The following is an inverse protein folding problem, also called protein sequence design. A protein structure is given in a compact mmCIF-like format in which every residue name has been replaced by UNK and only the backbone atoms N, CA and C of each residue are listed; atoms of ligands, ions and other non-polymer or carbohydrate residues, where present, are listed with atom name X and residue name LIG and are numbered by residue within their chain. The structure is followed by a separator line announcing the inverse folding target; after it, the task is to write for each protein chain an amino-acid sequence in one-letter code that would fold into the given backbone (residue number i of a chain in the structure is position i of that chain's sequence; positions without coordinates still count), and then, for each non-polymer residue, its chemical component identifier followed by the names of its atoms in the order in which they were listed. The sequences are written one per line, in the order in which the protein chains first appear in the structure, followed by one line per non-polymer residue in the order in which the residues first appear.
data_IF_442030814180
#
_entry.id   IF_442030814180
#
_cell.length_a   1.000
_cell.length_b   1.000
_cell.length_c   1.000
_cell.angle_alpha   90.00
_cell.angle_beta   90.00
_cell.angle_gamma   90.00
#
_symmetry.space_group_name_H-M   'P 1'
#
loop_
_entity.id
_entity.type
_entity.pdbx_description
1 polymer ?
#
# COMPACT_ATOMS: atom_id res chain seq x y z
N UNK A 1 32.67 79.90 27.40
CA UNK A 1 33.06 78.51 28.06
C UNK A 1 31.55 77.85 28.70
N UNK A 2 31.69 76.37 28.45
CA UNK A 2 30.76 75.60 29.42
C UNK A 2 29.40 74.88 29.40
N UNK A 3 28.93 74.62 28.80
CA UNK A 3 27.30 74.50 28.25
C UNK A 3 26.99 73.49 29.31
N UNK A 4 25.82 73.41 29.67
CA UNK A 4 24.96 72.69 30.70
C UNK A 4 23.84 72.49 29.85
N UNK A 5 23.49 71.35 29.30
CA UNK A 5 22.49 71.35 28.31
C UNK A 5 21.67 69.90 29.41
N UNK A 6 20.45 69.83 30.14
CA UNK A 6 19.56 69.27 31.10
C UNK A 6 19.19 68.50 30.68
N UNK A 7 19.37 67.32 29.68
CA UNK A 7 18.03 66.21 29.42
C UNK A 7 16.83 65.20 30.25
N UNK A 8 15.87 66.08 30.31
CA UNK A 8 14.98 65.24 30.97
C UNK A 8 14.66 63.83 30.54
N UNK A 9 14.85 62.65 31.10
CA UNK A 9 14.52 61.44 30.69
C UNK A 9 13.35 60.86 31.36
N UNK A 10 11.83 61.10 29.89
CA UNK A 10 10.73 60.81 30.34
C UNK A 10 10.47 59.03 30.56
N UNK A 11 10.71 58.77 31.45
CA UNK A 11 10.44 56.95 31.65
C UNK A 11 9.48 56.38 31.41
N UNK A 12 8.37 55.94 30.19
CA UNK A 12 7.51 55.52 29.88
C UNK A 12 7.60 54.06 30.05
N UNK A 13 6.70 54.02 31.33
CA UNK A 13 6.28 52.51 32.10
C UNK A 13 5.34 51.57 31.15
N UNK A 14 5.79 50.77 30.28
CA UNK A 14 5.14 49.77 29.64
C UNK A 14 4.54 48.87 30.58
N UNK A 15 3.34 48.78 30.73
CA UNK A 15 2.38 47.71 31.45
C UNK A 15 2.18 46.71 30.77
N UNK A 16 2.98 45.96 30.49
CA UNK A 16 2.67 44.72 29.52
C UNK A 16 1.82 43.86 30.40
N UNK A 17 0.40 43.63 29.46
CA UNK A 17 -0.66 42.84 29.73
C UNK A 17 -0.58 41.33 29.94
N UNK A 18 -0.43 40.93 30.56
CA UNK A 18 0.12 39.45 30.45
C UNK A 18 -1.57 38.50 30.13
N UNK A 19 -1.84 38.82 29.08
CA UNK A 19 -3.19 37.55 27.92
C UNK A 19 -2.58 36.61 28.87
N UNK A 20 -3.26 35.95 29.81
CA UNK A 20 -3.14 34.42 29.73
C UNK A 20 -3.80 33.56 28.49
N UNK A 21 -2.59 33.15 27.81
CA UNK A 21 -3.62 32.00 27.14
C UNK A 21 -4.20 31.34 27.28
N UNK A 22 -5.55 31.61 26.84
CA UNK A 22 -6.27 30.23 27.16
C UNK A 22 -6.06 28.82 26.70
N UNK A 23 -5.81 27.96 27.55
CA UNK A 23 -5.03 26.88 26.60
C UNK A 23 -6.14 26.42 25.70
N UNK A 24 -5.51 25.65 24.83
CA UNK A 24 -6.63 25.42 23.58
C UNK A 24 -7.82 24.21 24.01
N UNK A 25 -8.94 24.45 24.02
CA UNK A 25 -9.61 23.38 24.56
C UNK A 25 -8.80 21.96 24.03
N UNK A 26 -8.78 21.01 24.46
CA UNK A 26 -8.04 19.60 24.41
C UNK A 26 -9.67 19.27 22.91
N UNK A 27 -9.27 19.04 21.98
CA UNK A 27 -9.93 18.09 21.11
C UNK A 27 -10.42 16.69 21.66
N UNK A 28 -11.80 16.45 21.75
CA UNK A 28 -12.13 15.39 22.67
C UNK A 28 -11.95 14.28 21.41
N UNK A 29 -11.25 13.00 22.34
CA UNK A 29 -10.64 11.98 21.56
C UNK A 29 -12.18 11.69 20.46
N UNK A 30 -11.62 11.06 19.34
CA UNK A 30 -12.52 10.16 17.70
C UNK A 30 -13.39 9.37 18.56
N UNK A 31 -14.27 9.24 18.20
CA UNK A 31 -15.73 8.34 18.79
C UNK A 31 -14.72 6.93 18.37
N UNK A 32 -14.60 6.60 17.05
CA UNK A 32 -14.57 5.73 16.42
C UNK A 32 -12.81 5.75 15.94
N UNK A 33 -12.66 4.21 15.91
CA UNK A 33 -11.37 3.41 15.15
C UNK A 33 -11.74 2.73 13.86
N UNK A 34 -11.17 2.42 13.20
CA UNK A 34 -11.60 2.11 11.71
C UNK A 34 -9.98 1.01 11.04
N UNK A 35 -11.06 0.13 10.14
CA UNK A 35 -9.75 -0.26 9.53
C UNK A 35 -10.90 -0.47 8.36
N UNK A 36 -10.12 -0.29 6.85
CA UNK A 36 -10.95 -0.29 5.78
C UNK A 36 -9.63 -0.82 4.75
N UNK A 37 -10.22 -1.74 3.72
CA UNK A 37 -9.44 -2.35 2.83
C UNK A 37 -10.26 -2.26 1.48
N UNK A 38 -8.92 -2.19 0.58
CA UNK A 38 -9.37 -2.78 -0.79
C UNK A 38 -8.29 -3.10 -1.66
N UNK A 39 -8.53 -4.28 -2.51
CA UNK A 39 -7.55 -4.98 -2.94
C UNK A 39 -8.14 -4.94 -4.71
N UNK A 40 -7.19 -5.04 -5.54
CA UNK A 40 -7.79 -5.59 -6.68
C UNK A 40 -8.15 -7.27 -6.92
N UNK A 41 -7.29 -7.89 -7.22
CA UNK A 41 -7.53 -9.86 -6.99
C UNK A 41 -6.42 -10.10 -5.98
N UNK A 42 -6.97 -11.44 -5.55
CA UNK A 42 -6.33 -11.87 -3.98
C UNK A 42 -6.29 -13.44 -4.90
N UNK A 43 -5.14 -14.33 -4.78
CA UNK A 43 -5.60 -16.01 -4.70
C UNK A 43 -4.63 -16.42 -3.66
N UNK A 44 -5.55 -17.19 -3.21
CA UNK A 44 -5.41 -17.91 -1.96
C UNK A 44 -5.46 -19.76 -2.15
N UNK A 45 -4.07 -20.17 -2.11
CA UNK A 45 -4.00 -21.82 -2.54
C UNK A 45 -3.93 -22.48 -1.33
N UNK A 46 -4.42 -23.36 -1.14
CA UNK A 46 -4.39 -24.49 0.04
C UNK A 46 -3.12 -25.36 -0.30
N UNK A 47 -2.17 -25.31 0.56
CA UNK A 47 -1.05 -26.06 0.41
C UNK A 47 -0.28 -26.05 -1.02
N UNK A 48 -0.23 -25.26 -1.30
CA UNK A 48 0.62 -24.55 -2.83
C UNK A 48 1.36 -23.40 -2.60
N UNK A 49 2.51 -23.33 -3.11
CA UNK A 49 3.77 -22.07 -3.03
C UNK A 49 3.03 -20.57 -3.94
N UNK A 50 1.42 -20.55 -4.11
CA UNK A 50 1.16 -19.63 -4.44
C UNK A 50 -0.04 -19.02 -3.25
N UNK A 51 -0.20 -18.32 -2.72
CA UNK A 51 -0.69 -17.51 -2.06
C UNK A 51 -0.16 -15.92 -2.35
N UNK A 52 -1.03 -15.32 -2.79
CA UNK A 52 -0.93 -13.41 -2.58
C UNK A 52 -2.05 -12.79 -2.11
N UNK A 53 -1.52 -12.00 -1.52
CA UNK A 53 -2.36 -10.90 -0.83
C UNK A 53 -2.67 -10.08 -1.72
N UNK A 54 -3.34 -9.11 -1.42
CA UNK A 54 -4.33 -8.58 -2.98
C UNK A 54 -3.51 -7.51 -3.41
N UNK A 55 -3.47 -7.48 -5.13
CA UNK A 55 -2.96 -6.61 -5.91
C UNK A 55 -3.11 -4.90 -5.77
N UNK A 56 -2.62 -4.67 -5.79
CA UNK A 56 -3.26 -3.22 -5.75
C UNK A 56 -3.34 -2.39 -4.31
N UNK A 57 -2.98 -3.12 -3.67
CA UNK A 57 -3.47 -3.26 -2.01
C UNK A 57 -3.53 -1.32 -1.42
N UNK A 58 -5.18 -1.01 -1.17
CA UNK A 58 -4.89 -0.04 -0.16
C UNK A 58 -5.21 -0.11 0.84
N UNK A 59 -4.88 0.38 1.83
CA UNK A 59 -5.19 -0.21 3.39
C UNK A 59 -5.14 1.30 3.85
N UNK A 60 -6.32 1.65 5.00
CA UNK A 60 -6.05 2.57 5.99
C UNK A 60 -6.66 2.30 7.43
N UNK A 61 -6.04 2.46 8.88
CA UNK A 61 -6.52 2.00 9.81
C UNK A 61 -5.85 3.11 10.76
N UNK A 62 -7.15 3.74 11.51
CA UNK A 62 -6.92 4.75 12.41
C UNK A 62 -8.30 5.14 13.26
N UNK A 63 -8.20 6.34 13.07
CA UNK A 63 -9.52 7.12 13.97
C UNK A 63 -9.51 8.57 13.72
N UNK A 64 -8.92 9.05 12.62
CA UNK A 64 -8.47 10.44 11.56
C UNK A 64 -8.70 10.08 10.41
N UNK A 65 -8.98 11.61 9.73
CA UNK A 65 -9.29 11.36 8.32
C UNK A 65 -8.09 11.20 7.29
N UNK A 66 -7.92 9.74 6.53
CA UNK A 66 -6.95 9.68 5.86
C UNK A 66 -7.84 9.00 4.42
N UNK A 67 -6.79 9.15 2.67
CA UNK A 67 -6.94 8.47 1.97
C UNK A 67 -6.14 8.12 0.87
N UNK A 68 -6.29 7.20 1.05
CA UNK A 68 -5.17 6.32 0.00
C UNK A 68 -5.64 5.28 -1.33
N UNK A 69 -4.97 5.32 -2.22
CA UNK A 69 -4.94 4.83 -3.66
C UNK A 69 -4.05 4.18 -4.01
N UNK A 70 -4.47 3.00 -4.66
CA UNK A 70 -3.24 2.30 -5.54
C UNK A 70 -4.04 1.59 -6.66
N UNK A 71 -2.82 1.30 -7.44
CA UNK A 71 -2.92 0.77 -8.94
C UNK A 71 -2.44 0.12 -9.30
N UNK A 72 -2.68 -0.83 -10.83
CA UNK A 72 -1.86 -1.44 -11.19
C UNK A 72 -2.09 -1.91 -12.90
N UNK A 73 -0.78 -1.99 -13.52
CA UNK A 73 -1.32 -2.51 -14.66
C UNK A 73 -1.61 -3.84 -15.63
N UNK A 74 -1.32 -4.66 -14.60
CA UNK A 74 -1.81 -5.88 -14.81
C UNK A 74 -1.47 -7.18 -13.61
N UNK A 75 -2.16 -7.99 -13.36
CA UNK A 75 -1.98 -9.42 -12.46
C UNK A 75 -2.37 -10.33 -13.20
N UNK A 76 -1.17 -11.36 -12.97
CA UNK A 76 -1.06 -12.74 -13.27
C UNK A 76 -1.00 -14.07 -12.56
N UNK A 77 -1.48 -15.03 -12.28
CA UNK A 77 -1.55 -15.42 -11.73
C UNK A 77 -1.55 -17.12 -12.54
N UNK A 78 -0.24 -17.29 -13.03
CA UNK A 78 -0.25 -19.13 -13.99
C UNK A 78 -1.92 -18.68 -15.07
N UNK A 79 -2.68 -19.69 -15.21
CA UNK A 79 -3.30 -19.73 -15.59
C UNK A 79 -4.68 -19.70 -15.10
N UNK A 80 -4.55 -19.23 -13.96
CA UNK A 80 -5.90 -19.24 -12.91
C UNK A 80 -6.44 -18.20 -13.11
N UNK A 81 -5.56 -16.62 -12.91
CA UNK A 81 -5.88 -15.35 -13.31
C UNK A 81 -4.87 -15.03 -14.21
N UNK A 82 -5.77 -13.89 -14.88
CA UNK A 82 -5.39 -12.81 -15.64
C UNK A 82 -5.95 -11.55 -15.87
N UNK A 83 -6.20 -10.26 -14.96
CA UNK A 83 -6.44 -9.07 -14.78
C UNK A 83 -5.69 -7.98 -15.36
N UNK A 84 -6.27 -7.46 -16.20
CA UNK A 84 -5.69 -5.85 -16.53
C UNK A 84 -5.33 -4.42 -15.66
N UNK A 85 -6.06 -3.90 -16.23
CA UNK A 85 -5.66 -2.31 -15.13
C UNK A 85 -6.43 -2.39 -13.84
N UNK A 86 -6.23 -2.35 -12.85
CA UNK A 86 -6.86 -2.24 -11.37
C UNK A 86 -6.54 -0.54 -11.15
N UNK A 87 -7.61 -0.33 -10.36
CA UNK A 87 -7.78 0.65 -9.68
C UNK A 87 -8.21 0.82 -7.65
N UNK A 88 -7.54 0.88 -6.84
CA UNK A 88 -8.10 0.79 -5.29
C UNK A 88 -8.17 2.35 -4.78
N UNK A 89 -8.78 2.97 -4.05
CA UNK A 89 -9.30 3.77 -3.25
C UNK A 89 -10.36 3.52 -1.99
N UNK A 90 -9.31 3.81 -0.87
CA UNK A 90 -9.79 3.63 0.48
C UNK A 90 -10.04 5.43 1.47
N UNK A 91 -10.78 5.76 1.79
CA UNK A 91 -11.09 6.79 2.24
C UNK A 91 -11.95 6.72 3.59
N UNK A 92 -11.30 7.43 4.64
CA UNK A 92 -12.06 7.85 6.25
C UNK A 92 -12.16 9.17 6.22
N UNK A 93 -13.62 9.64 6.34
CA UNK A 93 -13.82 11.31 6.34
C UNK A 93 -14.42 11.17 7.61
N UNK A 94 -13.82 12.32 8.76
CA UNK A 94 -14.34 12.37 9.95
C UNK A 94 -15.26 13.79 9.80
N UNK A 95 -16.06 13.56 10.71
CA UNK A 95 -17.02 14.80 10.31
C UNK A 95 -16.83 15.42 12.01
N UNK A 96 -16.27 16.61 11.77
CA UNK A 96 -16.38 17.32 13.08
C UNK A 96 -17.43 17.54 13.69
N UNK A 97 -18.47 17.98 13.29
CA UNK A 97 -19.50 18.49 14.15
C UNK A 97 -20.24 17.84 15.16
N UNK A 98 -20.15 15.78 13.88
CA UNK A 98 -20.79 14.84 15.18
C UNK A 98 -19.96 13.78 15.60
N UNK A 99 -18.82 14.48 15.39
CA UNK A 99 -17.35 12.99 15.55
C UNK A 99 -17.98 11.89 15.12
N UNK A 100 -18.58 11.95 14.19
CA UNK A 100 -18.43 10.83 13.05
C UNK A 100 -18.13 10.51 11.89
N UNK A 101 -18.27 9.76 11.54
CA UNK A 101 -16.96 9.04 10.46
C UNK A 101 -17.52 7.96 9.11
N UNK A 102 -17.43 8.60 7.75
CA UNK A 102 -17.46 8.11 6.62
C UNK A 102 -16.68 7.38 6.39
N UNK A 103 -16.52 5.51 6.27
CA UNK A 103 -15.58 4.93 5.23
C UNK A 103 -16.49 4.70 4.08
N UNK A 104 -14.85 5.02 3.02
CA UNK A 104 -14.99 4.52 1.36
C UNK A 104 -14.32 4.01 1.33
N UNK A 105 -14.49 2.22 0.93
CA UNK A 105 -13.52 1.36 -0.34
C UNK A 105 -14.18 1.24 -1.58
N UNK A 106 -13.15 1.95 -2.58
CA UNK A 106 -13.59 1.25 -3.95
C UNK A 106 -12.37 0.23 -4.71
N UNK A 107 -13.14 -0.73 -5.37
CA UNK A 107 -11.76 -1.31 -6.64
C UNK A 107 -12.31 -1.66 -7.62
N UNK A 108 -11.64 -1.37 -8.46
CA UNK A 108 -12.28 -1.40 -10.10
C UNK A 108 -11.08 -2.39 -10.52
N UNK A 109 -11.24 -3.24 -11.27
CA UNK A 109 -10.51 -4.07 -12.35
C UNK A 109 -11.17 -4.60 -13.67
N UNK A 110 -10.03 -4.34 -14.46
CA UNK A 110 -10.24 -4.41 -15.82
C UNK A 110 -10.04 -6.05 -16.49
N UNK A 111 -10.54 -6.12 -17.92
CA UNK A 111 -9.83 -7.40 -18.56
C UNK A 111 -9.41 -8.33 -17.24
N UNK A 112 -10.60 -9.04 -17.23
CA UNK A 112 -10.96 -10.10 -15.71
C UNK A 112 -11.01 -11.74 -16.71
N UNK A 113 -10.07 -12.52 -16.49
CA UNK A 113 -10.01 -13.66 -17.14
C UNK A 113 -9.70 -14.80 -16.25
N UNK A 114 -10.19 -15.68 -15.61
CA UNK A 114 -10.13 -16.59 -14.65
C UNK A 114 -10.21 -18.10 -15.61
N UNK A 115 -9.44 -19.09 -15.15
CA UNK A 115 -9.09 -20.56 -15.55
C UNK A 115 -8.90 -20.38 -17.33
N UNK A 116 -8.32 -20.16 -18.00
CA UNK A 116 -7.78 -19.73 -19.07
C UNK A 116 -9.15 -19.46 -19.82
N UNK A 117 -9.92 -18.58 -19.23
CA UNK A 117 -11.09 -17.43 -19.67
C UNK A 117 -12.54 -18.25 -19.99
N UNK A 118 -12.53 -19.84 -18.85
CA UNK A 118 -13.75 -20.03 -18.21
C UNK A 118 -14.94 -18.79 -17.89
N UNK A 119 -14.27 -17.97 -17.13
CA UNK A 119 -14.92 -16.94 -16.67
C UNK A 119 -14.20 -15.77 -17.10
N UNK A 120 -14.80 -14.73 -17.49
CA UNK A 120 -14.56 -13.23 -18.31
C UNK A 120 -15.23 -11.96 -17.75
N UNK A 121 -14.66 -11.03 -17.83
CA UNK A 121 -15.54 -9.78 -17.29
C UNK A 121 -14.71 -8.27 -17.56
N UNK A 122 -15.34 -7.68 -18.57
CA UNK A 122 -14.32 -6.34 -19.10
C UNK A 122 -14.29 -5.88 -18.07
N UNK A 123 -15.24 -5.69 -17.41
CA UNK A 123 -14.41 -4.81 -15.92
C UNK A 123 -15.79 -5.11 -14.31
N UNK A 124 -15.17 -5.15 -12.78
CA UNK A 124 -15.36 -4.95 -12.13
C UNK A 124 -15.44 -4.24 -11.39
N UNK A 125 -16.70 -3.72 -10.91
CA UNK A 125 -16.43 -2.47 -9.78
C UNK A 125 -17.09 -2.63 -8.45
N UNK A 126 -16.47 -2.65 -7.28
CA UNK A 126 -17.04 -3.01 -6.02
C UNK A 126 -16.56 -1.62 -5.10
N UNK A 127 -17.98 -1.32 -4.44
CA UNK A 127 -17.49 0.00 -3.36
C UNK A 127 -18.22 -0.57 -2.05
N UNK A 128 -17.73 -0.66 -1.37
CA UNK A 128 -18.25 -0.61 0.12
C UNK A 128 -18.47 0.57 0.71
N UNK A 129 -19.20 1.07 1.88
CA UNK A 129 -19.79 2.32 2.21
C UNK A 129 -20.37 2.10 4.14
N UNK A 130 -19.39 2.92 4.62
CA UNK A 130 -19.91 2.55 6.02
C UNK A 130 -20.13 4.38 6.10
N UNK A 131 -20.99 4.51 7.22
CA UNK A 131 -21.72 5.90 7.49
C UNK A 131 -22.10 5.91 9.33
N UNK A 132 -20.91 5.91 9.79
CA UNK A 132 -21.48 6.74 11.67
C UNK A 132 -21.76 7.89 11.49
N UNK A 133 -22.79 8.31 11.58
CA UNK A 133 -22.91 10.23 11.75
C UNK A 133 -22.82 10.57 13.31
N UNK A 134 -22.01 9.75 14.20
CA UNK A 134 -22.08 10.06 15.90
C UNK A 134 -23.28 10.10 16.23
N UNK A 135 -24.67 9.50 15.77
CA UNK A 135 -25.60 9.59 16.96
C UNK A 135 -26.68 8.04 16.60
N UNK A 136 -26.38 7.18 17.06
CA UNK A 136 -26.99 5.67 16.80
C UNK A 136 -26.49 4.94 15.88
N UNK A 137 -26.95 3.54 15.26
CA UNK A 137 -26.33 2.59 14.47
C UNK A 137 -25.85 3.23 13.16
N UNK A 138 -24.62 2.55 12.74
CA UNK A 138 -24.03 3.08 11.18
C UNK A 138 -24.85 2.15 10.20
N UNK A 139 -24.55 2.97 9.44
CA UNK A 139 -25.15 2.29 7.99
C UNK A 139 -24.32 1.57 7.01
N UNK A 140 -24.53 0.72 6.52
CA UNK A 140 -23.46 -0.18 5.79
C UNK A 140 -24.45 -0.72 4.80
N UNK A 141 -23.49 0.05 3.44
CA UNK A 141 -23.53 -0.73 1.77
C UNK A 141 -22.81 -0.84 1.08
N UNK A 142 -22.71 -2.13 0.22
CA UNK A 142 -22.12 -2.85 -0.66
C UNK A 142 -22.64 -2.67 -1.84
N UNK A 143 -21.99 -2.55 -2.90
CA UNK A 143 -22.36 -2.95 -4.66
C UNK A 143 -21.39 -3.20 -5.41
N UNK A 144 -21.45 -3.94 -6.23
CA UNK A 144 -21.03 -4.55 -7.24
C UNK A 144 -21.48 -4.13 -8.76
N UNK A 145 -20.81 -3.80 -9.68
CA UNK A 145 -20.93 -3.88 -11.29
C UNK A 145 -20.52 -5.04 -11.79
N UNK A 146 -20.97 -5.78 -12.88
CA UNK A 146 -19.96 -6.75 -13.66
C UNK A 146 -19.96 -6.54 -15.26
N UNK A 147 -19.37 -6.01 -15.29
CA UNK A 147 -19.86 -5.66 -16.86
C UNK A 147 -19.09 -6.72 -17.64
N UNK A 148 -19.51 -6.87 -19.20
CA UNK A 148 -19.57 -8.05 -19.82
C UNK A 148 -18.75 -9.27 -19.14
N UNK A 149 -19.87 -9.87 -18.33
CA UNK A 149 -19.40 -10.78 -17.32
C UNK A 149 -20.16 -12.17 -18.42
N UNK A 150 -19.03 -13.41 -18.70
CA UNK A 150 -19.69 -14.64 -19.14
C UNK A 150 -19.25 -15.79 -18.51
N UNK A 151 -19.90 -16.13 -18.33
CA UNK A 151 -19.40 -17.80 -17.34
C UNK A 151 -19.80 -18.61 -18.41
N UNK A 152 -18.42 -19.74 -18.82
CA UNK A 152 -18.77 -20.90 -19.80
C UNK A 152 -19.19 -20.45 -21.28
N UNK A 153 -19.07 -19.13 -21.70
CA UNK A 153 -19.33 -18.53 -22.76
C UNK A 153 -21.26 -17.65 -22.59
N UNK A 154 -21.76 -18.00 -21.75
CA UNK A 154 -22.84 -17.73 -21.26
C UNK A 154 -23.15 -16.09 -20.91
N UNK A 155 -23.70 -14.96 -21.35
CA UNK A 155 -23.72 -14.07 -20.68
C UNK A 155 -24.77 -13.50 -19.22
N UNK A 156 -24.04 -12.81 -18.21
CA UNK A 156 -24.91 -11.77 -17.59
C UNK A 156 -25.20 -11.08 -17.39
N UNK A 157 -26.33 -10.31 -16.83
CA UNK A 157 -26.25 -9.49 -16.51
C UNK A 157 -25.66 -8.37 -15.90
N UNK A 158 -25.39 -6.67 -15.97
CA UNK A 158 -24.47 -6.30 -14.86
C UNK A 158 -24.77 -5.73 -13.62
N UNK A 159 -26.08 -6.06 -13.34
CA UNK A 159 -26.57 -5.67 -11.75
C UNK A 159 -26.87 -6.86 -11.30
N UNK A 160 -26.07 -7.71 -10.96
CA UNK A 160 -26.56 -9.34 -10.10
C UNK A 160 -26.87 -9.05 -8.76
N UNK A 161 -27.78 -9.61 -8.34
CA UNK A 161 -28.40 -9.27 -6.50
C UNK A 161 -26.67 -9.82 -5.82
N UNK A 162 -26.78 -9.06 -4.57
CA UNK A 162 -25.77 -9.64 -3.84
C UNK A 162 -25.79 -11.63 -3.78
N UNK A 163 -25.00 -11.94 -3.37
CA UNK A 163 -24.56 -13.53 -2.91
C UNK A 163 -25.20 -13.98 -3.88
N UNK A 164 -24.90 -14.07 -4.95
CA UNK A 164 -25.75 -15.21 -6.37
C UNK A 164 -24.73 -15.80 -6.40
N UNK A 165 -24.78 -17.13 -6.92
CA UNK A 165 -24.29 -18.44 -6.75
C UNK A 165 -23.75 -19.20 -8.19
N UNK A 166 -22.99 -19.62 -8.45
CA UNK A 166 -23.17 -20.27 -9.70
C UNK A 166 -21.93 -21.32 -9.38
N UNK A 167 -22.27 -22.79 -9.69
CA UNK A 167 -21.68 -23.62 -9.34
C UNK A 167 -21.51 -24.59 -10.90
N UNK A 168 -20.44 -25.29 -11.48
CA UNK A 168 -19.61 -25.40 -12.47
C UNK A 168 -19.60 -27.17 -11.46
N UNK A 169 -20.17 -28.12 -11.89
CA UNK A 169 -19.89 -29.09 -11.18
C UNK A 169 -18.25 -29.74 -11.72
N UNK A 170 -17.68 -29.62 -10.39
CA UNK A 170 -16.09 -30.69 -10.75
C UNK A 170 -15.37 -29.46 -11.21
N UNK A 171 -15.73 -28.54 -10.88
CA UNK A 171 -14.66 -27.02 -11.93
C UNK A 171 -14.81 -26.24 -10.68
N UNK A 172 -15.76 -25.65 -10.49
CA UNK A 172 -15.97 -24.38 -9.48
C UNK A 172 -17.17 -24.07 -8.84
N UNK A 173 -16.95 -23.28 -7.61
CA UNK A 173 -18.08 -22.53 -7.20
C UNK A 173 -17.78 -21.07 -7.60
N UNK A 174 -18.71 -20.51 -7.82
CA UNK A 174 -18.33 -18.96 -8.09
C UNK A 174 -19.58 -18.07 -6.98
N UNK A 175 -19.01 -17.10 -6.52
CA UNK A 175 -20.06 -16.49 -5.37
C UNK A 175 -19.94 -14.59 -6.49
N UNK A 176 -21.17 -14.45 -7.35
CA UNK A 176 -20.98 -12.68 -7.81
C UNK A 176 -21.67 -11.72 -6.38
N UNK A 177 -20.88 -10.50 -6.41
CA UNK A 177 -21.39 -9.69 -5.59
C UNK A 177 -21.13 -9.98 -4.00
N UNK A 178 -20.70 -11.16 -3.74
CA UNK A 178 -20.46 -11.52 -2.28
C UNK A 178 -19.98 -10.50 -1.27
N UNK A 179 -21.59 -10.35 -0.47
CA UNK A 179 -21.26 -9.31 0.60
C UNK A 179 -21.65 -9.85 1.84
N UNK A 180 -21.04 -9.25 2.98
CA UNK A 180 -21.19 -9.83 4.36
C UNK A 180 -21.45 -8.22 4.97
N UNK A 181 -22.58 -7.90 5.56
CA UNK A 181 -22.47 -6.80 6.22
C UNK A 181 -23.54 -6.36 7.71
N UNK A 182 -22.71 -6.24 8.22
CA UNK A 182 -23.72 -6.20 9.92
C UNK A 182 -23.37 -4.85 10.60
N UNK A 183 -23.99 -4.06 11.25
CA UNK A 183 -24.36 -2.84 12.34
C UNK A 183 -24.65 -3.04 13.54
N UNK A 184 -24.60 -2.56 14.36
CA UNK A 184 -24.76 -2.27 15.92
C UNK A 184 -24.33 -0.95 16.35
N UNK A 185 -25.08 -0.60 17.49
CA UNK A 185 -24.80 0.66 17.97
C UNK A 185 -23.84 1.38 17.64
N UNK A 186 -22.42 0.85 17.93
CA UNK A 186 -21.13 1.36 17.84
C UNK A 186 -20.21 1.13 16.88
N UNK A 187 -20.56 -0.04 16.15
CA UNK A 187 -19.48 -0.72 15.32
C UNK A 187 -20.29 -1.42 14.30
N UNK A 188 -19.56 -1.41 12.95
CA UNK A 188 -20.10 -1.81 11.65
C UNK A 188 -18.72 -2.61 10.80
N UNK A 189 -19.15 -3.47 9.98
CA UNK A 189 -18.63 -4.02 9.61
C UNK A 189 -19.18 -4.65 7.95
N UNK A 190 -18.01 -4.53 7.23
CA UNK A 190 -18.55 -4.91 5.27
C UNK A 190 -17.28 -5.94 5.45
N UNK A 191 -17.50 -7.02 4.71
CA UNK A 191 -16.73 -7.88 4.10
C UNK A 191 -17.42 -8.16 3.07
N UNK A 192 -16.79 -8.63 1.82
CA UNK A 192 -16.73 -8.75 0.79
C UNK A 192 -15.65 -8.98 -0.51
N UNK A 193 -16.26 -9.27 -1.90
CA UNK A 193 -15.88 -9.31 -3.16
C UNK A 193 -16.57 -9.20 -4.40
N UNK A 194 -16.30 -8.20 -5.05
CA UNK A 194 -17.36 -8.40 -6.37
C UNK A 194 -17.70 -9.48 -7.24
N UNK A 195 -16.26 -10.37 -6.91
CA UNK A 195 -16.00 -12.02 -7.68
C UNK A 195 -15.37 -12.87 -6.83
N UNK A 196 -16.11 -13.94 -6.26
CA UNK A 196 -15.05 -15.47 -5.52
C UNK A 196 -15.26 -15.95 -6.65
N UNK A 197 -13.87 -17.07 -6.99
CA UNK A 197 -14.04 -18.40 -7.26
C UNK A 197 -13.71 -19.54 -6.45
N UNK A 198 -13.80 -20.11 -6.14
CA UNK A 198 -13.36 -21.45 -5.30
C UNK A 198 -13.23 -22.69 -6.12
N UNK A 199 -11.74 -23.66 -6.63
CA UNK A 199 -11.74 -24.21 -7.38
C UNK A 199 -12.76 -25.73 -6.43
N UNK A 200 -13.11 -26.81 -6.92
CA UNK A 200 -13.75 -27.65 -6.37
C UNK A 200 -13.40 -29.26 -7.02
N UNK A 201 -12.20 -29.08 -7.78
CA UNK A 201 -11.25 -30.21 -7.80
C UNK A 201 -9.89 -29.25 -8.37
N UNK A 202 -8.41 -30.06 -8.16
CA UNK A 202 -7.17 -30.13 -8.56
C UNK A 202 -7.23 -29.60 -9.87
N UNK A 203 -6.75 -28.22 -10.43
CA UNK A 203 -6.48 -27.88 -11.63
C UNK A 203 -5.54 -27.22 -12.03
N UNK A 204 -4.41 -27.11 -13.03
CA UNK A 204 -3.20 -26.12 -13.76
C UNK A 204 -2.62 -25.88 -12.40
N UNK A 205 -2.23 -27.45 -11.21
CA UNK A 205 -1.36 -27.18 -10.44
C UNK A 205 -1.35 -26.31 -9.52
N UNK A 206 -3.02 -26.47 -9.27
CA UNK A 206 -3.42 -25.67 -7.90
C UNK A 206 -4.20 -26.70 -7.24
N UNK A 207 -4.48 -26.75 -6.14
CA UNK A 207 -5.53 -27.75 -5.26
C UNK A 207 -6.95 -27.55 -5.30
N UNK A 208 -8.08 -28.75 -5.15
CA UNK A 208 -9.19 -28.32 -4.84
C UNK A 208 -9.43 -27.17 -3.23
N UNK A 209 -10.59 -26.58 -3.55
CA UNK A 209 -10.47 -25.22 -2.34
C UNK A 209 -9.55 -24.32 -2.63
N UNK A 210 -8.68 -23.90 -3.66
CA UNK A 210 -8.20 -22.70 -3.61
C UNK A 210 -8.92 -21.35 -4.32
N UNK A 211 -9.21 -20.78 -3.88
CA UNK A 211 -9.83 -19.21 -3.89
C UNK A 211 -8.89 -18.51 -4.94
N UNK A 212 -9.67 -17.69 -5.67
CA UNK A 212 -9.43 -16.30 -6.58
C UNK A 212 -10.43 -15.12 -6.08
N UNK A 213 -10.62 -14.26 -5.25
CA UNK A 213 -11.25 -13.13 -5.13
C UNK A 213 -10.68 -11.65 -6.46
N UNK A 214 -11.92 -11.14 -6.72
CA UNK A 214 -11.42 -9.76 -7.28
C UNK A 214 -12.12 -8.97 -6.41
N UNK A 215 -11.82 -7.88 -6.86
CA UNK A 215 -12.19 -6.69 -6.29
C UNK A 215 -12.34 -7.11 -4.52
N UNK A 216 -11.58 -7.91 -3.33
CA UNK A 216 -12.04 -7.93 -2.22
C UNK A 216 -12.04 -6.45 -1.07
N UNK A 217 -13.30 -6.56 -0.31
CA UNK A 217 -13.20 -5.21 0.22
C UNK A 217 -13.32 -5.52 1.66
N UNK A 218 -13.07 -4.61 2.27
CA UNK A 218 -13.06 -5.30 4.26
C UNK A 218 -12.88 -3.61 4.35
N UNK A 219 -14.34 -3.54 5.70
CA UNK A 219 -14.53 -2.63 6.59
C UNK A 219 -14.73 -2.70 7.85
N UNK A 220 -14.21 -2.66 8.95
CA UNK A 220 -14.40 -2.20 10.24
C UNK A 220 -14.72 -1.14 10.70
N UNK A 221 -15.81 -0.92 11.65
CA UNK A 221 -15.80 0.45 12.01
C UNK A 221 -16.07 -0.28 13.77
N UNK A 222 -15.23 0.55 14.75
CA UNK A 222 -15.57 0.05 15.94
C UNK A 222 -15.27 1.52 17.07
N UNK A 223 -15.64 1.53 18.33
CA UNK A 223 -15.03 2.09 19.02
C UNK A 223 -13.74 2.82 19.13
N UNK A 224 -13.37 4.24 19.60
CA UNK A 224 -12.23 4.21 19.26
C UNK A 224 -11.59 3.56 20.86
N UNK A 225 -10.74 2.92 21.10
CA UNK A 225 -9.94 2.81 22.52
C UNK A 225 -9.06 4.20 22.44
N UNK A 226 -9.10 4.94 22.93
CA UNK A 226 -8.61 6.76 23.07
C UNK A 226 -7.01 6.37 24.00
N UNK A 227 -6.40 4.91 24.13
CA UNK A 227 -5.38 5.08 24.37
C UNK A 227 -4.35 5.37 23.31
N UNK A 228 -3.76 6.57 23.00
CA UNK A 228 -2.64 6.67 22.37
C UNK A 228 -1.58 5.88 23.14
N UNK A 229 -0.89 4.58 22.38
CA UNK A 229 0.15 3.88 22.62
C UNK A 229 1.39 5.23 22.60
N UNK A 230 1.79 5.27 24.29
CA UNK A 230 2.87 6.19 24.41
C UNK A 230 4.26 6.06 23.58
N UNK A 231 4.91 7.01 23.43
CA UNK A 231 5.83 7.22 22.33
C UNK A 231 5.70 8.16 20.94
N UNK A 232 6.49 8.42 20.20
CA UNK A 232 6.41 8.54 18.58
C UNK A 232 5.95 7.74 17.83
N UNK A 233 4.88 8.56 17.19
CA UNK A 233 4.08 8.12 15.96
C UNK A 233 5.11 7.28 14.65
N UNK A 234 4.48 6.05 14.24
CA UNK A 234 5.66 5.48 13.44
C UNK A 234 4.60 6.02 12.18
N UNK A 235 5.67 5.44 11.06
CA UNK A 235 5.33 5.18 9.94
C UNK A 235 6.53 4.47 8.48
N UNK A 236 6.19 4.49 7.75
CA UNK A 236 7.20 3.49 6.62
C UNK A 236 5.91 2.79 5.85
N UNK A 237 6.68 2.21 4.84
CA UNK A 237 6.45 1.60 3.20
C UNK A 237 7.19 0.40 3.09
N UNK A 238 7.57 -0.41 2.49
CA UNK A 238 7.60 -1.55 1.85
C UNK A 238 7.12 -2.11 0.81
N UNK A 239 7.48 -1.94 -0.75
CA UNK A 239 7.05 -2.55 -1.84
C UNK A 239 8.30 -3.43 -3.10
N UNK A 240 7.83 -4.11 -3.20
CA UNK A 240 8.59 -4.77 -4.47
C UNK A 240 8.96 -4.10 -5.76
N UNK A 241 8.30 -3.48 -6.37
CA UNK A 241 8.11 -2.54 -7.54
C UNK A 241 7.55 -1.46 -7.93
N UNK A 242 7.76 -0.12 -8.28
CA UNK A 242 7.08 0.76 -9.21
C UNK A 242 7.81 1.50 -9.82
N UNK A 243 7.16 2.25 -10.70
CA UNK A 243 7.39 2.64 -12.15
C UNK A 243 6.49 3.33 -12.29
N UNK A 244 7.86 4.95 -12.63
CA UNK A 244 6.90 6.23 -12.79
C UNK A 244 7.54 6.63 -13.93
N UNK A 245 6.93 7.56 -14.86
CA UNK A 245 7.33 8.16 -16.05
C UNK A 245 6.32 9.39 -16.46
N UNK A 246 6.78 10.33 -16.51
CA UNK A 246 6.44 11.87 -17.13
C UNK A 246 6.57 11.72 -18.55
N UNK A 247 5.01 12.14 -19.60
CA UNK A 247 5.32 12.28 -20.69
C UNK A 247 4.66 13.55 -20.99
N UNK A 248 5.51 14.55 -21.45
CA UNK A 248 5.48 15.63 -21.60
C UNK A 248 5.30 16.44 -19.94
N UNK A 249 4.82 17.64 -19.93
CA UNK A 249 4.56 18.38 -18.30
C UNK A 249 3.18 18.08 -17.94
N UNK A 250 2.36 16.78 -18.95
CA UNK A 250 1.16 16.59 -17.97
C UNK A 250 0.55 15.10 -17.52
N UNK A 251 1.28 14.66 -18.41
CA UNK A 251 1.03 13.15 -18.23
C UNK A 251 1.76 11.86 -17.48
N UNK A 252 1.70 12.24 -16.00
CA UNK A 252 2.01 10.56 -15.24
C UNK A 252 1.72 9.43 -15.69
N UNK A 253 2.74 8.99 -16.32
CA UNK A 253 2.34 7.01 -16.44
C UNK A 253 3.57 6.20 -14.95
N UNK A 254 1.91 6.12 -14.00
CA UNK A 254 2.53 5.47 -13.08
C UNK A 254 2.00 3.71 -13.13
N UNK A 255 2.72 2.78 -12.85
CA UNK A 255 2.70 1.64 -11.68
C UNK A 255 2.52 2.04 -10.62
N UNK A 256 1.64 1.63 -9.89
CA UNK A 256 1.04 1.47 -8.81
C UNK A 256 1.98 0.05 -7.72
N UNK A 257 2.75 0.64 -6.82
CA UNK A 257 3.01 -0.29 -5.61
C UNK A 257 2.96 -1.84 -5.43
N UNK A 258 3.89 -2.73 -5.85
CA UNK A 258 3.22 -4.07 -5.68
C UNK A 258 3.44 -4.47 -4.21
N UNK A 259 2.54 -5.14 -3.35
CA UNK A 259 3.38 -6.05 -2.52
C UNK A 259 3.23 -4.85 -1.28
N UNK A 260 2.50 -3.87 -1.62
CA UNK A 260 2.63 -2.92 -0.68
C UNK A 260 2.50 -3.26 0.76
N UNK A 261 2.84 -3.01 2.13
CA UNK A 261 2.89 -2.81 3.17
C UNK A 261 2.97 -1.16 3.71
N UNK A 262 2.02 -0.98 4.82
CA UNK A 262 2.59 0.43 5.33
C UNK A 262 2.18 0.76 6.67
N UNK A 263 2.87 1.37 7.19
CA UNK A 263 3.04 1.37 8.91
C UNK A 263 2.03 2.34 9.37
N UNK A 264 1.33 1.91 10.28
CA UNK A 264 0.26 2.59 11.00
C UNK A 264 1.01 3.86 11.78
N UNK A 265 0.77 4.65 12.57
CA UNK A 265 0.70 5.59 13.50
C UNK A 265 0.89 4.82 14.67
N UNK A 266 0.16 4.22 15.00
CA UNK A 266 0.10 3.14 15.71
C UNK A 266 0.64 2.21 16.63
N UNK A 267 1.68 1.64 15.20
CA UNK A 267 2.65 0.89 14.71
C UNK A 267 1.48 -0.89 14.89
N UNK A 268 2.52 -1.97 14.86
CA UNK A 268 1.93 -2.94 14.99
C UNK A 268 1.98 -3.92 15.88
N UNK A 269 1.96 -3.17 17.31
CA UNK A 269 2.15 -4.16 18.30
C UNK A 269 2.90 -4.79 18.53
N UNK A 270 4.23 -4.89 17.75
CA UNK A 270 4.95 -5.68 17.28
C UNK A 270 4.97 -6.70 16.58
N UNK A 271 3.53 -7.41 16.83
CA UNK A 271 3.17 -8.16 15.47
C UNK A 271 3.66 -7.79 14.36
N UNK A 272 4.11 -8.68 12.99
CA UNK A 272 4.47 -8.56 11.77
C UNK A 272 2.87 -8.93 11.19
N UNK A 273 2.49 -7.76 10.01
CA UNK A 273 2.05 -7.80 8.96
C UNK A 273 3.09 -7.73 7.79
N UNK A 274 2.52 -8.33 6.71
CA UNK A 274 3.02 -8.54 5.26
C UNK A 274 2.40 -8.91 4.43
N UNK A 275 2.56 -8.29 2.85
CA UNK A 275 1.78 -8.31 2.15
C UNK A 275 3.20 -8.74 0.66
N UNK A 276 2.03 -10.34 0.10
CA UNK A 276 2.94 -10.73 -1.01
C UNK A 276 1.83 -10.62 -2.41
N UNK A 277 2.71 -10.37 -3.66
CA UNK A 277 2.41 -10.59 -5.06
C UNK A 277 3.16 -11.56 -5.69
N UNK A 278 2.37 -12.85 -6.30
CA UNK A 278 2.89 -13.96 -6.55
C UNK A 278 3.64 -13.77 -7.96
N UNK A 279 3.49 -12.77 -8.58
CA UNK A 279 4.31 -12.78 -10.23
C UNK A 279 3.74 -10.61 -10.30
N UNK A 280 4.35 -10.19 -11.40
CA UNK A 280 4.06 -8.63 -11.66
C UNK A 280 5.01 -9.10 -12.91
N UNK A 281 4.31 -8.19 -13.83
CA UNK A 281 4.66 -8.21 -15.35
C UNK A 281 4.22 -7.01 -15.93
N UNK A 282 4.90 -6.23 -15.95
CA UNK A 282 4.52 -5.20 -17.39
C UNK A 282 5.49 -5.34 -18.42
N UNK A 283 5.07 -5.57 -19.56
CA UNK A 283 5.44 -5.90 -21.04
C UNK A 283 6.76 -5.32 -21.14
N UNK A 284 8.13 -6.19 -21.48
CA UNK A 284 9.29 -5.22 -21.57
C UNK A 284 9.71 -4.69 -20.88
N UNK A 285 9.47 -4.22 -19.81
CA UNK A 285 9.66 -3.28 -18.71
C UNK A 285 10.25 -4.08 -16.99
N UNK A 286 9.18 -5.02 -16.72
CA UNK A 286 9.62 -5.90 -15.66
C UNK A 286 8.47 -7.06 -15.46
N UNK A 287 9.31 -8.10 -14.95
CA UNK A 287 8.82 -9.18 -14.88
C UNK A 287 9.64 -9.83 -13.78
N UNK A 288 8.88 -9.97 -12.37
CA UNK A 288 9.52 -10.51 -10.87
C UNK A 288 8.80 -11.34 -10.80
N UNK A 289 9.34 -12.32 -10.10
CA UNK A 289 8.39 -13.63 -9.40
C UNK A 289 7.87 -13.23 -8.29
N UNK A 290 7.77 -13.70 -7.08
CA UNK A 290 6.97 -13.90 -5.61
C UNK A 290 7.76 -12.22 -5.21
N UNK A 291 6.58 -11.52 -4.40
CA UNK A 291 6.89 -10.31 -4.21
C UNK A 291 6.74 -10.46 -2.70
N UNK A 292 7.42 -10.55 -1.49
CA UNK A 292 6.85 -10.54 0.05
C UNK A 292 7.51 -9.22 0.94
N UNK A 293 6.80 -8.67 1.25
CA UNK A 293 6.91 -7.43 1.73
C UNK A 293 6.67 -7.61 3.53
N UNK A 294 7.18 -7.13 4.22
CA UNK A 294 6.89 -6.84 5.75
C UNK A 294 7.23 -5.83 6.30
N UNK A 295 6.05 -5.41 7.27
CA UNK A 295 6.64 -4.65 8.09
C UNK A 295 5.94 -4.84 9.72
N UNK A 296 6.77 -4.27 10.69
CA UNK A 296 6.87 -4.12 12.04
C UNK A 296 7.02 -3.43 13.17
N UNK A 297 6.13 -2.61 13.79
CA UNK A 297 5.99 -1.41 14.31
C UNK A 297 5.77 -1.70 16.05
N UNK A 298 6.57 -0.96 16.91
CA UNK A 298 6.88 -1.03 18.32
C UNK A 298 6.30 0.48 19.20
N UNK A 299 5.69 1.14 19.20
CA UNK A 299 5.60 1.91 20.12
C UNK A 299 5.24 1.91 21.53
N UNK A 300 5.96 2.10 22.48
CA UNK A 300 5.80 2.74 23.89
C UNK A 300 6.52 3.72 24.43
N UNK A 301 6.54 3.96 25.66
CA UNK A 301 7.15 5.34 25.98
C UNK A 301 8.48 5.70 26.35
N UNK A 302 8.91 4.07 26.33
CA UNK A 302 10.32 3.55 26.00
C UNK A 302 11.11 3.25 24.47
N UNK A 303 10.03 3.16 23.66
CA UNK A 303 10.52 2.77 22.48
C UNK A 303 9.59 2.70 21.27
N UNK A 304 10.16 3.93 20.45
CA UNK A 304 9.22 3.73 18.80
C UNK A 304 10.47 3.19 17.91
N UNK A 305 10.07 2.38 17.09
CA UNK A 305 10.76 1.39 16.47
C UNK A 305 9.85 0.86 15.12
N UNK A 306 10.23 1.14 14.27
CA UNK A 306 10.07 0.80 12.66
C UNK A 306 10.52 -0.24 11.72
N UNK A 307 10.55 -1.35 11.77
CA UNK A 307 11.64 -2.33 10.44
C UNK A 307 10.48 -2.39 9.37
N UNK A 308 11.01 -2.17 8.22
CA UNK A 308 10.24 -2.35 6.92
C UNK A 308 11.27 -3.44 5.93
N UNK A 309 10.45 -4.57 5.69
CA UNK A 309 11.63 -5.33 4.64
C UNK A 309 10.71 -5.95 3.16
N UNK A 310 11.57 -5.85 2.12
CA UNK A 310 10.86 -6.41 1.43
C UNK A 310 11.83 -7.33 0.76
N UNK A 311 10.90 -8.90 -0.25
CA UNK A 311 11.98 -9.71 -0.85
C UNK A 311 11.23 -9.45 -2.51
N UNK A 312 12.14 -9.94 -2.87
CA UNK A 312 11.77 -10.41 -4.11
C UNK A 312 12.58 -11.57 -4.97
N UNK A 313 11.79 -12.55 -5.78
CA UNK A 313 12.35 -13.67 -6.48
C UNK A 313 12.30 -13.39 -7.87
N UNK A 314 13.19 -13.80 -8.59
CA UNK A 314 13.20 -14.20 -10.24
C UNK A 314 12.99 -12.50 -11.25
N UNK A 315 13.57 -11.71 -10.80
CA UNK A 315 14.13 -10.20 -11.46
C UNK A 315 14.25 -10.25 -12.77
N UNK A 316 14.03 -9.78 -13.36
CA UNK A 316 14.08 -9.69 -14.64
C UNK A 316 13.60 -7.93 -15.01
N UNK A 317 14.65 -6.86 -15.27
CA UNK A 317 13.93 -5.42 -15.89
C UNK A 317 14.48 -5.66 -17.82
N UNK A 318 14.10 -4.76 -18.49
CA UNK A 318 14.19 -4.89 -19.60
C UNK A 318 15.02 -5.75 -20.65
N UNK A 319 13.84 -6.88 -20.25
CA UNK A 319 14.26 -8.24 -21.20
C UNK A 319 15.35 -8.78 -20.31
N UNK A 320 15.90 -8.83 -19.45
CA UNK A 320 16.97 -9.72 -18.55
C UNK A 320 18.00 -8.86 -18.42
N UNK A 321 18.12 -7.55 -18.91
CA UNK A 321 18.89 -6.40 -18.88
C UNK A 321 19.92 -6.05 -17.41
N UNK A 322 19.06 -6.21 -16.60
CA UNK A 322 19.04 -6.02 -15.69
C UNK A 322 18.33 -7.50 -14.58
N UNK A 323 18.88 -8.52 -13.97
CA UNK A 323 18.23 -9.52 -13.62
C UNK A 323 18.91 -9.86 -12.13
N UNK A 324 18.26 -10.47 -11.35
CA UNK A 324 18.59 -10.99 -9.92
C UNK A 324 17.71 -12.54 -9.92
N UNK A 325 18.28 -13.50 -9.20
CA UNK A 325 17.88 -14.59 -8.28
C UNK A 325 17.00 -14.51 -7.51
N UNK A 326 17.26 -13.32 -6.91
CA UNK A 326 16.65 -13.09 -5.21
C UNK A 326 17.40 -11.09 -5.00
N UNK A 327 16.44 -10.80 -4.43
CA UNK A 327 16.98 -9.14 -3.96
C UNK A 327 16.02 -8.80 -2.73
N UNK A 328 16.53 -8.30 -1.55
CA UNK A 328 16.25 -8.07 -0.60
C UNK A 328 16.50 -6.60 -0.36
N UNK A 329 15.22 -5.76 0.75
CA UNK A 329 16.43 -4.74 1.47
C UNK A 329 15.86 -4.39 2.68
N UNK A 330 15.96 -3.91 3.41
CA UNK A 330 15.45 -3.86 4.95
C UNK A 330 15.66 -2.19 4.75
N UNK A 331 15.07 -1.12 5.98
CA UNK A 331 14.69 -0.38 6.46
C UNK A 331 14.47 -0.16 8.50
N UNK A 332 15.15 0.40 9.16
CA UNK A 332 14.95 0.42 10.30
C UNK A 332 15.31 1.76 10.89
N UNK A 333 14.27 2.23 11.82
CA UNK A 333 14.59 3.26 12.21
C UNK A 333 14.04 2.88 13.99
N UNK A 334 15.09 3.41 15.12
CA UNK A 334 14.91 3.30 15.99
C UNK A 334 14.99 4.12 17.15
N UNK A 335 14.07 4.36 18.04
CA UNK A 335 14.39 6.23 19.33
C UNK A 335 13.85 5.39 20.16
N UNK A 336 14.72 5.24 21.01
CA UNK A 336 14.53 5.62 22.95
C UNK A 336 15.31 6.70 23.38
N UNK A 337 14.96 6.54 24.62
CA UNK A 337 15.29 7.84 25.77
C UNK A 337 16.96 8.19 25.46
N UNK A 338 17.90 6.98 24.80
CA UNK A 338 19.19 7.19 24.76
C UNK A 338 19.83 7.64 23.76
N UNK A 339 18.53 7.86 22.89
CA UNK A 339 18.86 8.71 21.28
C UNK A 339 18.19 7.75 20.28
N UNK A 340 18.38 7.82 19.01
CA UNK A 340 18.00 7.63 17.73
C UNK A 340 19.42 7.07 17.11
N UNK A 341 18.62 5.50 16.21
CA UNK A 341 19.30 4.51 15.32
C UNK A 341 18.61 4.52 13.94
N UNK A 342 19.43 4.27 13.18
CA UNK A 342 18.22 4.50 11.55
C UNK A 342 19.73 3.47 10.77
N UNK A 343 19.37 2.16 10.25
CA UNK A 343 20.01 1.41 9.21
C UNK A 343 19.40 0.77 8.21
N UNK A 344 19.87 0.74 7.45
CA UNK A 344 19.24 0.06 6.21
C UNK A 344 20.54 -0.49 5.38
N UNK A 345 19.93 -2.03 4.61
CA UNK A 345 20.57 -2.93 3.94
C UNK A 345 19.92 -3.74 3.10
N UNK A 346 20.55 -4.36 1.88
CA UNK A 346 20.67 -4.52 0.68
C UNK A 346 20.66 -6.09 0.51
N UNK A 347 20.47 -7.13 -0.08
CA UNK A 347 20.71 -8.08 0.03
C UNK A 347 20.43 -8.86 -1.46
N UNK A 348 21.27 -9.49 -2.07
CA UNK A 348 20.54 -10.37 -3.62
C UNK A 348 21.60 -11.83 -3.77
N UNK A 349 20.93 -12.40 -4.90
CA UNK A 349 21.18 -13.09 -5.12
C UNK A 349 21.41 -13.54 -6.60
N UNK A 350 22.78 -13.52 -7.33
CA UNK A 350 23.42 -13.35 -8.22
C UNK A 350 22.67 -12.16 -8.84
N UNK A 351 23.12 -10.83 -8.94
CA UNK A 351 22.43 -9.67 -9.61
C UNK A 351 23.60 -9.41 -11.01
N UNK A 352 22.60 -9.52 -11.93
CA UNK A 352 23.65 -9.04 -13.38
C UNK A 352 23.22 -7.97 -14.13
N UNK A 353 23.94 -6.66 -14.30
CA UNK A 353 23.66 -5.53 -14.83
C UNK A 353 24.54 -5.33 -16.58
N UNK A 354 23.86 -5.82 -17.70
CA UNK A 354 23.98 -5.42 -18.63
C UNK A 354 25.23 -6.83 -19.39
N UNK A 355 24.99 -7.78 -18.42
CA UNK A 355 25.76 -9.16 -18.55
C UNK A 355 26.75 -9.28 -17.69
N UNK A 356 27.21 -8.15 -16.73
CA UNK A 356 28.41 -8.03 -15.77
C UNK A 356 27.73 -8.96 -14.64
N UNK A 357 28.16 -9.49 -13.49
CA UNK A 357 28.14 -10.11 -12.47
C UNK A 357 28.12 -9.16 -11.76
N UNK A 358 27.59 -8.82 -10.59
CA UNK A 358 27.75 -7.50 -9.91
C UNK A 358 28.14 -8.41 -8.23
N UNK A 359 29.26 -7.76 -7.64
CA UNK A 359 29.92 -8.22 -6.34
C UNK A 359 29.07 -8.31 -5.24
N UNK A 360 28.44 -9.28 -4.39
CA UNK A 360 27.33 -9.30 -2.95
C UNK A 360 27.63 -8.05 -2.34
N UNK A 361 29.13 -7.90 -2.21
CA UNK A 361 30.22 -6.45 -1.22
C UNK A 361 29.52 -4.83 -1.95
N UNK A 362 28.62 -5.35 -2.71
CA UNK A 362 28.29 -3.62 -3.05
C UNK A 362 27.85 -2.66 -2.06
N UNK A 363 28.82 -1.50 -2.25
CA UNK A 363 28.89 -0.24 -1.13
C UNK A 363 27.68 0.44 -1.45
N UNK A 364 26.88 1.14 -0.21
CA UNK A 364 25.91 1.87 -0.48
C UNK A 364 25.69 3.02 -1.33
N UNK A 365 24.48 3.44 -2.51
CA UNK A 365 24.73 4.29 -3.25
C UNK A 365 25.98 4.15 -4.88
N UNK A 366 25.97 3.01 -5.02
CA UNK A 366 27.05 2.26 -6.12
C UNK A 366 26.09 2.92 -6.95
N UNK A 367 26.90 3.77 -7.91
CA UNK A 367 25.92 4.06 -9.43
C UNK A 367 26.79 3.33 -10.84
N UNK A 368 25.96 2.97 -11.50
CA UNK A 368 26.20 2.37 -12.80
C UNK A 368 25.55 3.58 -14.16
N UNK A 369 26.46 3.49 -14.88
CA UNK A 369 26.03 4.13 -16.08
C UNK A 369 25.75 2.86 -17.77
N UNK A 370 24.54 2.70 -18.04
CA UNK A 370 24.21 1.56 -18.90
C UNK A 370 23.98 2.23 -20.17
N UNK A 371 24.61 1.75 -21.10
CA UNK A 371 24.37 2.24 -22.51
C UNK A 371 23.38 2.18 -23.64
N UNK A 372 22.32 2.60 -23.35
CA UNK A 372 20.91 2.36 -24.16
C UNK A 372 19.97 2.23 -23.51
N UNK A 373 20.37 2.35 -21.92
CA UNK A 373 19.68 2.25 -20.61
C UNK A 373 19.77 3.60 -19.59
N UNK A 374 20.26 4.19 -18.93
CA UNK A 374 20.76 5.07 -18.26
C UNK A 374 21.60 4.71 -17.07
N UNK A 375 21.06 5.76 -15.73
CA UNK A 375 21.73 5.75 -14.50
C UNK A 375 20.83 4.37 -13.66
N UNK A 376 21.83 3.09 -13.20
CA UNK A 376 21.58 2.45 -12.19
C UNK A 376 21.72 2.85 -10.91
N UNK A 377 21.12 2.44 -10.13
CA UNK A 377 21.67 3.04 -8.77
C UNK A 377 21.50 1.58 -7.62
N UNK A 378 22.46 1.17 -7.47
CA UNK A 378 22.05 0.01 -6.50
C UNK A 378 22.68 0.30 -5.29
N UNK A 379 21.91 -0.63 -4.27
CA UNK A 379 21.55 -0.60 -2.49
C UNK A 379 21.33 1.25 -2.45
N UNK A 380 20.71 1.62 -3.12
CA UNK A 380 20.74 3.39 -2.62
C UNK A 380 19.88 3.67 -1.07
N UNK A 381 20.71 4.21 -0.59
CA UNK A 381 20.69 4.54 1.07
C UNK A 381 20.09 6.13 1.19
N UNK A 382 18.99 6.29 1.61
CA UNK A 382 18.72 7.84 1.97
C UNK A 382 18.29 8.17 3.42
N UNK A 383 18.91 8.69 4.17
CA UNK A 383 18.80 9.29 6.01
C UNK A 383 17.78 10.56 5.46
N UNK A 384 17.20 10.52 6.35
CA UNK A 384 16.54 11.89 6.54
C UNK A 384 16.56 12.37 7.89
N UNK A 385 17.36 13.12 8.26
CA UNK A 385 16.75 14.05 9.80
C UNK A 385 16.31 15.82 9.46
N UNK A 386 15.34 15.46 9.61
CA UNK A 386 14.71 17.22 9.82
C UNK A 386 13.77 17.40 11.21
N UNK A 387 15.40 18.97 11.78
CA UNK A 387 14.80 18.86 13.11
C UNK A 387 14.53 18.67 14.16
N UNK A 388 15.59 17.23 14.11
CA UNK A 388 15.36 16.32 15.30
C UNK A 388 13.76 15.45 15.57
N UNK A 389 12.88 15.92 14.64
CA UNK A 389 11.20 15.71 14.42
C UNK A 389 10.85 14.60 13.81
N UNK A 390 11.94 14.07 12.75
CA UNK A 390 11.73 13.17 11.79
C UNK A 390 13.00 12.43 11.97
N UNK A 391 12.68 11.16 11.83
CA UNK A 391 13.68 10.17 11.89
C UNK A 391 13.53 9.16 10.72
N UNK A 392 13.79 9.50 9.43
CA UNK A 392 13.43 8.58 8.24
C UNK A 392 15.05 7.52 7.57
N UNK A 393 14.49 6.35 7.35
CA UNK A 393 15.51 5.88 6.46
C UNK A 393 15.16 5.14 5.78
N UNK A 394 15.33 5.18 4.11
CA UNK A 394 14.85 4.36 2.94
C UNK A 394 15.99 3.38 2.36
N UNK A 395 15.51 2.60 1.96
CA UNK A 395 16.78 1.82 0.99
C UNK A 395 16.09 1.86 0.16
N UNK A 396 16.87 1.14 -1.35
CA UNK A 396 15.97 1.16 -2.75
C UNK A 396 17.18 -0.01 -2.89
N UNK A 397 16.70 -1.46 -3.17
CA UNK A 397 17.89 -2.33 -4.02
C UNK A 397 18.23 -2.11 -5.30
N UNK A 398 17.53 -1.63 -6.38
CA UNK A 398 18.07 -1.43 -7.31
C UNK A 398 16.78 -0.17 -8.07
N UNK A 399 17.24 1.46 -8.61
CA UNK A 399 16.30 2.76 -8.82
C UNK A 399 17.30 2.78 -10.54
N UNK A 400 16.35 2.57 -11.47
CA UNK A 400 17.14 2.91 -12.51
C UNK A 400 16.21 4.37 -12.96
N UNK A 401 17.19 5.14 -13.58
CA UNK A 401 16.36 6.41 -14.52
C UNK A 401 16.64 6.46 -16.22
N UNK A 402 16.01 6.57 -16.45
CA UNK A 402 15.78 6.04 -18.18
C UNK A 402 16.80 7.64 -18.61
N UNK A 403 18.20 7.22 -19.22
CA UNK A 403 18.25 8.86 -20.84
C UNK A 403 17.84 8.33 -21.58
N UNK A 404 17.39 6.90 -21.86
CA UNK A 404 17.01 6.30 -23.60
C UNK A 404 15.84 5.86 -23.11
N UNK A 405 15.22 6.42 -23.91
CA UNK A 405 13.52 6.17 -24.22
C UNK A 405 13.49 4.52 -24.60
N UNK A 406 13.10 3.23 -24.15
CA UNK A 406 13.43 1.66 -24.10
C UNK A 406 11.68 1.36 -23.53
N UNK A 407 10.86 0.36 -24.34
CA UNK A 407 10.03 -0.43 -23.52
C UNK A 407 8.94 0.93 -23.42
N UNK A 408 8.36 1.23 -24.04
CA UNK A 408 7.36 2.00 -24.20
C UNK A 408 7.20 3.58 -22.85
N UNK A 409 8.61 3.32 -22.65
CA UNK A 409 9.10 4.56 -21.16
C UNK A 409 10.01 5.53 -22.05
N UNK A 410 9.84 6.95 -21.84
CA UNK A 410 10.06 7.81 -21.58
C UNK A 410 11.27 7.80 -21.46
N UNK A 411 12.15 8.98 -21.69
CA UNK A 411 13.17 9.70 -20.91
C UNK A 411 13.15 10.35 -19.47
N UNK A 412 13.69 10.07 -18.72
CA UNK A 412 13.43 10.23 -17.27
C UNK A 412 12.56 9.28 -16.57
N UNK A 413 11.55 8.67 -16.74
CA UNK A 413 11.16 7.50 -16.35
C UNK A 413 12.02 6.55 -14.82
N UNK A 414 11.43 6.43 -13.80
CA UNK A 414 12.05 5.83 -12.64
C UNK A 414 11.56 4.30 -12.71
N UNK A 415 12.44 3.52 -12.47
CA UNK A 415 11.94 2.15 -12.15
C UNK A 415 12.33 2.08 -10.52
N UNK A 416 11.82 1.80 -9.89
CA UNK A 416 12.63 1.23 -7.88
C UNK A 416 12.21 0.40 -7.84
N UNK A 417 13.21 -1.06 -7.27
CA UNK A 417 12.60 -2.15 -7.10
C UNK A 417 13.41 -2.43 -5.42
N UNK A 418 12.56 -3.07 -4.97
CA UNK A 418 12.77 -3.67 -3.34
C UNK A 418 12.96 -2.45 -2.52
N UNK A 419 11.84 -2.08 -2.88
CA UNK A 419 12.08 -0.62 -1.26
C UNK A 419 11.57 -0.27 -0.34
N UNK A 420 12.42 -0.29 0.76
CA UNK A 420 12.01 0.18 1.63
C UNK A 420 12.51 1.12 2.60
N UNK A 421 11.15 1.92 3.01
CA UNK A 421 11.32 3.44 3.66
C UNK A 421 10.78 3.39 5.80
N UNK A 422 11.65 3.12 6.47
CA UNK A 422 11.36 3.47 8.01
C UNK A 422 11.07 4.63 8.53
N UNK A 423 10.06 5.21 9.01
CA UNK A 423 10.28 6.79 9.69
C UNK A 423 9.32 6.57 11.45
N UNK A 424 9.99 7.50 11.96
CA UNK A 424 9.28 7.87 13.16
C UNK A 424 9.53 8.92 13.20
N UNK A 425 8.07 10.06 13.95
CA UNK A 425 7.80 11.13 13.94
C UNK A 425 8.01 11.70 15.71
N UNK A 426 9.48 12.28 15.97
CA UNK A 426 9.48 13.05 17.48
C UNK A 426 8.75 13.62 17.48
#
# INVERSE_FOLDING_TARGET
MKRLICAASAAIVATAAVVASVPAAEAAPPKYSYNVYAGATQVQALGVAVQSDATAEAKIVGNTSQRKRNKIVSARAGTLLSAGVARTEVIADRNPETNGLRLVATSRTAGVSLLGGLIRASAIVTKARIVADGSGTPTTRMTTRLLGLTIQGKPYEADIKPNTGITIPGVVSIMLNQQQTGAAKDSAAIFGAGLRVTLLGARNGTTAGATVAVNPVSQILSLGNGGDPGGYALGGTAYGSYVTANVGDEVEVESGQTAMVHMRTGGTAGQEESNSTARVNLGGVLNVGAIHSEQRGIRSDALSQVTESTTIASLSLFNGLVSAKALGTRSQVRITPRGATMDGDMTFATLRIAGEEIPLDVAPNTTLHIANLGKVTINQHRKVVRNGMVHAYRTIGVLIVLDTARAGLPVGARVEIATTQAQVWH
#
